data_IF_868254264578
#
_entry.id   IF_868254264578
#
_cell.length_a   1.000
_cell.length_b   1.000
_cell.length_c   1.000
_cell.angle_alpha   90.00
_cell.angle_beta   90.00
_cell.angle_gamma   90.00
#
_symmetry.space_group_name_H-M   'P 1'
#
loop_
_entity.id
_entity.type
_entity.pdbx_description
1 polymer ?
#
# COMPACT_ATOMS: atom_id res chain seq x y z
N UNK A 1 25.34 26.31 -74.33
CA UNK A 1 23.99 25.35 -73.88
C UNK A 1 24.23 24.53 -73.11
N UNK A 2 23.72 24.99 -71.36
CA UNK A 2 24.23 24.58 -70.11
C UNK A 2 23.32 23.89 -70.05
N UNK A 3 22.47 22.94 -69.81
CA UNK A 3 20.85 22.69 -69.35
C UNK A 3 20.93 22.17 -67.84
N UNK A 4 20.22 23.01 -66.68
CA UNK A 4 20.29 22.61 -65.75
C UNK A 4 18.87 21.77 -65.06
N UNK A 5 19.60 20.74 -64.45
CA UNK A 5 18.20 19.50 -64.36
C UNK A 5 18.19 19.97 -63.22
N UNK A 6 16.68 20.20 -62.93
CA UNK A 6 16.26 20.52 -61.65
C UNK A 6 15.93 18.56 -60.61
N UNK A 7 16.70 19.33 -59.35
CA UNK A 7 16.29 17.57 -58.79
C UNK A 7 15.39 18.20 -57.69
N UNK A 8 14.25 17.80 -57.38
CA UNK A 8 13.27 17.40 -56.90
C UNK A 8 13.37 17.00 -55.35
N UNK A 9 13.91 17.67 -54.56
CA UNK A 9 14.16 16.86 -53.17
C UNK A 9 12.47 16.37 -52.66
N UNK A 10 11.72 15.09 -52.52
CA UNK A 10 11.24 14.84 -51.64
C UNK A 10 10.94 14.79 -50.29
N UNK A 11 10.39 15.76 -49.49
CA UNK A 11 10.84 15.83 -47.86
C UNK A 11 9.31 14.95 -47.49
N UNK A 12 9.87 13.52 -46.80
CA UNK A 12 9.00 13.09 -46.47
C UNK A 12 8.60 13.15 -44.76
N UNK A 13 7.24 14.12 -44.65
CA UNK A 13 6.79 14.13 -43.42
C UNK A 13 6.44 13.06 -42.54
N UNK A 14 6.60 12.32 -41.71
CA UNK A 14 6.72 11.41 -40.95
C UNK A 14 6.00 11.72 -39.86
N UNK A 15 4.69 11.78 -39.88
CA UNK A 15 4.26 11.78 -38.75
C UNK A 15 3.28 10.76 -38.05
N UNK A 16 4.42 11.35 -36.64
CA UNK A 16 4.53 10.51 -35.74
C UNK A 16 2.79 10.59 -34.55
N UNK A 17 2.26 9.14 -35.16
CA UNK A 17 1.11 9.20 -34.45
C UNK A 17 1.48 8.80 -32.74
N UNK A 18 1.45 9.77 -31.94
CA UNK A 18 1.17 9.53 -30.48
C UNK A 18 0.12 8.74 -30.19
N UNK A 19 0.29 7.45 -29.90
CA UNK A 19 -0.29 6.57 -28.95
C UNK A 19 -0.90 7.11 -28.10
N UNK A 20 -2.22 7.94 -27.63
CA UNK A 20 -2.31 8.19 -26.02
C UNK A 20 -1.74 6.78 -25.28
N UNK A 21 -1.35 7.39 -24.32
CA UNK A 21 -0.57 6.01 -23.09
C UNK A 21 -1.71 6.43 -21.93
N UNK A 22 -3.20 5.41 -22.44
CA UNK A 22 -4.05 5.31 -21.53
C UNK A 22 -3.10 4.80 -20.01
N UNK A 23 -3.26 5.63 -18.92
CA UNK A 23 -3.13 5.35 -17.83
C UNK A 23 -3.40 4.27 -17.34
N UNK A 24 -2.68 3.29 -17.10
CA UNK A 24 -3.38 1.62 -16.74
C UNK A 24 -4.29 2.40 -14.87
N UNK A 25 -5.01 1.90 -14.77
CA UNK A 25 -6.06 2.09 -13.49
C UNK A 25 -5.15 1.55 -12.89
N UNK A 26 -5.17 1.98 -11.46
CA UNK A 26 -4.11 1.70 -10.34
C UNK A 26 -5.07 0.70 -9.45
N UNK A 27 -3.77 -0.31 -9.54
CA UNK A 27 -4.69 -1.61 -8.78
C UNK A 27 -5.14 -1.81 -7.93
N UNK A 28 -6.34 -2.30 -7.76
CA UNK A 28 -7.25 -2.59 -6.46
C UNK A 28 -7.27 -4.46 -5.88
N UNK A 29 -6.93 -3.86 -4.53
CA UNK A 29 -7.48 -5.09 -3.90
C UNK A 29 -8.30 -5.50 -2.35
N UNK A 30 -9.07 -6.53 -2.90
CA UNK A 30 -10.38 -6.56 -2.30
C UNK A 30 -9.43 -7.91 -0.84
N UNK A 31 -9.97 -6.61 0.73
CA UNK A 31 -9.99 -7.92 1.42
C UNK A 31 -11.27 -8.46 1.98
N UNK A 32 -11.67 -9.56 1.97
CA UNK A 32 -12.56 -10.48 2.78
C UNK A 32 -12.33 -10.70 3.60
N UNK A 33 -13.28 -9.63 5.09
CA UNK A 33 -12.68 -9.78 6.45
C UNK A 33 -13.70 -10.32 6.80
N UNK A 34 -13.34 -10.69 8.46
CA UNK A 34 -14.82 -11.51 9.05
C UNK A 34 -15.44 -10.25 9.62
N UNK A 35 -14.95 -9.16 9.57
CA UNK A 35 -15.65 -7.70 9.43
C UNK A 35 -16.52 -7.20 8.47
N UNK A 36 -16.21 -7.59 7.38
CA UNK A 36 -16.59 -7.27 5.89
C UNK A 36 -15.67 -7.31 4.78
N UNK A 37 -16.00 -6.51 3.80
CA UNK A 37 -14.90 -6.11 2.83
C UNK A 37 -14.22 -4.98 2.68
N UNK A 38 -12.96 -5.31 2.79
CA UNK A 38 -12.06 -3.52 2.51
C UNK A 38 -11.29 -3.70 1.24
N UNK A 39 -11.63 -2.59 0.44
CA UNK A 39 -11.01 -2.06 -1.25
C UNK A 39 -9.74 -1.23 -0.97
N UNK A 40 -8.64 -1.54 -1.10
CA UNK A 40 -7.63 -1.18 -1.32
C UNK A 40 -7.21 -0.59 -2.82
N UNK A 41 -7.26 0.91 -2.63
CA UNK A 41 -6.24 0.84 -4.01
C UNK A 41 -4.84 1.43 -4.25
N UNK A 42 -3.88 0.84 -4.90
CA UNK A 42 -2.30 0.67 -4.96
C UNK A 42 -2.02 2.02 -5.62
N UNK A 43 -0.69 2.44 -5.47
CA UNK A 43 0.04 3.45 -5.89
C UNK A 43 1.26 3.08 -6.52
N UNK A 44 1.33 2.34 -7.37
CA UNK A 44 3.08 1.50 -7.66
C UNK A 44 3.86 2.71 -7.81
N UNK A 45 3.24 4.05 -8.70
CA UNK A 45 3.61 5.02 -9.55
C UNK A 45 4.33 6.09 -8.62
N UNK A 46 4.24 5.84 -7.29
CA UNK A 46 4.24 6.70 -6.36
C UNK A 46 4.93 5.76 -4.70
N UNK A 47 5.12 4.78 -5.06
CA UNK A 47 5.81 4.28 -4.05
C UNK A 47 5.74 2.37 -4.63
N UNK A 48 6.65 2.29 -5.84
CA UNK A 48 7.02 1.27 -6.82
C UNK A 48 7.30 -0.01 -6.09
N UNK A 49 8.74 -0.10 -5.03
CA UNK A 49 8.91 -1.14 -4.26
C UNK A 49 7.96 -1.84 -3.79
N UNK A 50 7.54 -0.73 -2.88
CA UNK A 50 6.43 -1.01 -1.77
C UNK A 50 5.11 -1.38 -2.72
N UNK A 51 4.59 -0.84 -3.26
CA UNK A 51 3.34 -1.56 -4.44
C UNK A 51 3.93 -2.89 -4.42
N UNK A 52 4.66 -3.10 -5.20
CA UNK A 52 5.06 -4.43 -5.52
C UNK A 52 5.24 -5.68 -4.73
N UNK A 53 6.26 -5.22 -3.80
CA UNK A 53 6.00 -6.06 -2.52
C UNK A 53 4.52 -6.47 -1.98
N UNK A 54 3.99 -5.71 -1.61
CA UNK A 54 2.73 -5.76 -0.88
C UNK A 54 1.69 -6.67 -2.21
N UNK A 55 1.68 -5.93 -3.52
CA UNK A 55 0.95 -7.10 -4.34
C UNK A 55 1.67 -8.64 -4.89
N UNK A 56 3.03 -8.26 -4.50
CA UNK A 56 3.28 -9.98 -4.34
C UNK A 56 2.85 -10.79 -3.46
N UNK A 57 2.44 -10.39 -2.27
CA UNK A 57 2.16 -11.32 -0.76
C UNK A 57 0.83 -11.43 -1.32
N UNK A 58 -0.11 -10.46 -1.92
CA UNK A 58 -1.40 -10.96 -2.40
C UNK A 58 -1.30 -12.17 -3.18
N UNK A 59 -0.65 -11.72 -4.36
CA UNK A 59 -0.71 -13.03 -5.48
C UNK A 59 -0.25 -14.09 -4.84
N UNK A 60 1.00 -14.26 -3.68
CA UNK A 60 1.36 -15.49 -2.87
C UNK A 60 0.25 -15.87 -2.17
N UNK A 61 -0.64 -15.23 -1.41
CA UNK A 61 -2.39 -15.58 -1.08
C UNK A 61 -1.31 -15.38 0.75
N UNK A 62 -0.37 -14.51 0.91
CA UNK A 62 0.22 -14.22 1.93
C UNK A 62 -0.44 -14.46 3.17
N UNK A 63 -1.92 -12.95 3.04
CA UNK A 63 -2.54 -12.51 3.92
C UNK A 63 -3.76 -13.42 4.24
N UNK A 64 -4.02 -14.33 3.09
CA UNK A 64 -5.27 -15.33 3.90
C UNK A 64 -4.99 -16.07 4.76
N UNK A 65 -6.11 -15.69 5.89
CA UNK A 65 -6.08 -16.30 7.36
C UNK A 65 -5.31 -15.35 7.82
N UNK A 66 -4.51 -14.48 8.10
CA UNK A 66 -3.92 -13.35 8.83
C UNK A 66 -4.77 -12.36 9.71
N UNK A 67 -4.58 -11.73 10.54
CA UNK A 67 -5.43 -11.00 11.38
C UNK A 67 -5.03 -9.69 11.65
N UNK A 68 -5.76 -8.49 11.64
CA UNK A 68 -5.39 -7.08 12.47
C UNK A 68 -5.35 -7.26 13.71
N UNK A 69 -3.85 -8.22 14.12
CA UNK A 69 -3.04 -8.23 15.10
C UNK A 69 -2.86 -6.79 16.34
N UNK A 70 -3.20 -5.66 16.10
CA UNK A 70 -2.78 -4.65 16.92
C UNK A 70 -4.01 -3.26 16.46
N UNK A 71 -4.37 -3.22 16.88
CA UNK A 71 -5.59 -1.79 16.89
C UNK A 71 -5.97 -0.89 18.08
N UNK A 72 -5.63 0.15 17.70
CA UNK A 72 -5.01 1.18 18.38
C UNK A 72 -6.63 2.29 17.77
N UNK A 73 -7.91 2.18 18.33
CA UNK A 73 -8.34 3.33 18.12
C UNK A 73 -8.20 5.54 18.01
N UNK A 74 -8.26 5.95 17.47
CA UNK A 74 -7.57 7.22 17.00
C UNK A 74 -6.19 7.29 16.67
N UNK A 75 -5.57 5.66 16.07
CA UNK A 75 -4.36 6.02 15.32
C UNK A 75 -4.20 5.22 13.92
N UNK A 76 -4.36 3.74 14.18
CA UNK A 76 -4.15 3.12 12.93
C UNK A 76 -4.87 1.34 13.34
N UNK A 77 -4.93 0.79 12.70
CA UNK A 77 -5.61 -1.09 12.64
C UNK A 77 -4.18 -1.61 11.60
N UNK A 78 -3.03 -2.29 12.37
CA UNK A 78 -2.04 -2.93 11.60
C UNK A 78 -2.72 -4.72 11.59
N UNK A 79 -2.12 -4.91 10.36
CA UNK A 79 -2.11 -6.52 10.50
C UNK A 79 -1.64 -7.10 9.72
N UNK A 80 -1.53 -8.70 8.57
CA UNK A 80 -0.74 -8.93 7.60
C UNK A 80 0.74 -9.84 8.16
N UNK A 81 0.62 -9.77 9.04
CA UNK A 81 2.09 -10.75 9.77
C UNK A 81 1.87 -11.56 10.69
N UNK A 82 0.84 -11.99 11.07
CA UNK A 82 -0.10 -12.90 12.31
C UNK A 82 -0.85 -13.21 11.84
N UNK A 83 -0.80 -14.61 12.35
CA UNK A 83 -2.06 -16.16 12.53
C UNK A 83 -3.11 -16.27 13.36
N UNK A 84 -4.05 -16.33 13.47
CA UNK A 84 -5.34 -16.46 14.68
C UNK A 84 -4.52 -16.63 16.47
N UNK A 85 -3.44 -17.34 15.92
CA UNK A 85 -2.32 -17.93 16.78
C UNK A 85 -1.23 -16.72 17.69
N UNK A 86 -1.34 -15.70 16.70
CA UNK A 86 -0.62 -14.50 16.97
C UNK A 86 0.80 -14.92 16.32
N UNK A 87 0.62 -16.33 15.67
CA UNK A 87 1.98 -16.87 14.97
C UNK A 87 3.05 -15.95 14.21
N UNK A 88 3.71 -15.93 13.95
CA UNK A 88 4.35 -14.52 12.62
C UNK A 88 4.09 -16.27 11.64
N UNK A 89 3.84 -15.37 10.86
CA UNK A 89 3.98 -16.10 9.38
C UNK A 89 5.07 -15.63 8.57
N UNK A 90 5.79 -16.55 7.42
CA UNK A 90 7.02 -16.19 7.51
C UNK A 90 6.87 -15.42 6.46
N UNK A 91 8.22 -14.16 6.10
CA UNK A 91 8.20 -13.40 5.01
C UNK A 91 9.18 -13.61 4.00
N UNK A 92 9.22 -12.72 3.28
CA UNK A 92 9.78 -12.72 1.95
C UNK A 92 10.99 -11.59 2.50
N UNK A 93 12.28 -11.12 1.68
CA UNK A 93 13.59 -10.14 1.88
C UNK A 93 12.32 -9.19 1.93
N UNK A 94 13.19 -8.22 3.00
CA UNK A 94 12.39 -6.80 3.27
C UNK A 94 13.02 -5.87 2.11
N UNK A 95 11.66 -5.12 2.28
CA UNK A 95 11.68 -3.90 0.89
C UNK A 95 12.61 -2.87 1.43
N UNK A 96 13.40 -1.94 0.63
CA UNK A 96 13.74 -0.48 0.89
C UNK A 96 13.05 0.53 1.02
N UNK A 97 12.81 1.06 1.86
CA UNK A 97 12.45 2.41 2.41
C UNK A 97 12.07 3.20 1.20
N UNK A 98 10.66 3.98 1.28
CA UNK A 98 10.15 4.73 -0.04
C UNK A 98 9.76 5.90 0.24
N UNK A 99 9.24 6.19 2.01
CA UNK A 99 8.92 7.31 2.49
C UNK A 99 8.91 8.41 2.66
N UNK A 100 10.30 9.08 1.61
CA UNK A 100 10.37 10.10 1.19
C UNK A 100 9.84 10.94 0.46
N UNK A 101 10.16 9.68 -1.01
CA UNK A 101 9.93 9.68 -2.42
C UNK A 101 8.19 9.85 -2.28
N UNK A 102 7.62 8.72 -1.46
CA UNK A 102 6.29 8.76 -1.55
C UNK A 102 5.26 9.94 -0.96
N UNK A 103 5.84 10.54 0.18
CA UNK A 103 5.78 11.83 0.58
C UNK A 103 5.75 12.69 -0.27
N UNK A 104 6.85 12.87 -1.22
CA UNK A 104 7.07 13.98 -1.98
C UNK A 104 6.41 14.09 -3.66
N UNK A 105 5.57 13.00 -3.54
CA UNK A 105 4.61 12.60 -4.50
C UNK A 105 3.19 12.73 -3.92
N UNK A 106 3.25 13.50 -2.97
CA UNK A 106 1.64 13.75 -2.14
C UNK A 106 1.03 12.54 -1.49
N UNK A 107 1.56 11.41 -1.25
CA UNK A 107 1.30 10.23 -0.23
C UNK A 107 1.58 10.55 1.31
N UNK A 108 0.84 10.87 1.91
CA UNK A 108 0.50 11.30 3.92
C UNK A 108 0.05 10.38 3.94
N UNK A 109 0.40 10.06 5.54
CA UNK A 109 -0.61 9.33 6.22
C UNK A 109 -1.74 9.71 7.13
N UNK A 110 -2.64 10.28 6.33
CA UNK A 110 -3.59 10.70 6.46
C UNK A 110 -5.26 9.95 6.44
N UNK A 111 -6.17 9.55 7.42
CA UNK A 111 -7.53 9.02 7.48
C UNK A 111 -7.47 8.17 5.76
N UNK A 112 -7.66 7.01 6.16
CA UNK A 112 -7.95 6.13 5.32
C UNK A 112 -6.75 5.51 4.12
N UNK A 113 -5.66 6.14 4.82
CA UNK A 113 -4.25 5.41 3.82
C UNK A 113 -3.54 4.84 4.46
N UNK A 114 -3.14 3.57 3.44
CA UNK A 114 -2.46 2.65 4.20
C UNK A 114 -0.94 2.40 3.97
N UNK A 115 -0.04 2.27 4.95
CA UNK A 115 0.94 2.33 4.55
C UNK A 115 1.98 1.17 5.33
N UNK A 116 3.25 0.92 4.70
CA UNK A 116 4.00 -0.14 5.92
C UNK A 116 4.81 -0.04 6.84
N UNK A 117 4.35 -1.14 7.91
CA UNK A 117 4.69 -1.12 9.23
C UNK A 117 5.87 -1.72 9.39
N UNK A 118 7.59 -1.54 9.82
CA UNK A 118 8.23 -1.74 10.03
C UNK A 118 9.09 -1.15 11.53
N UNK A 119 10.48 -2.18 11.54
CA UNK A 119 10.87 -1.69 13.04
C UNK A 119 11.84 -0.40 13.17
N UNK A 120 12.17 -0.17 13.78
CA UNK A 120 13.47 1.16 14.17
C UNK A 120 13.95 1.05 12.66
N UNK A 121 14.44 0.24 12.31
CA UNK A 121 15.13 0.43 10.71
C UNK A 121 14.56 0.44 9.43
N UNK A 122 14.18 1.61 8.95
CA UNK A 122 13.81 2.00 7.51
C UNK A 122 13.36 0.86 6.67
N UNK A 123 14.65 0.23 6.13
CA UNK A 123 14.49 -0.98 5.44
C UNK A 123 14.00 -2.49 5.77
N UNK A 124 13.36 -2.61 6.87
CA UNK A 124 12.91 -3.68 7.89
C UNK A 124 11.60 -4.36 7.13
N UNK A 125 11.06 -3.06 6.22
CA UNK A 125 9.25 -3.67 6.17
C UNK A 125 9.22 -5.07 5.40
N UNK A 126 8.56 -5.55 5.66
CA UNK A 126 7.97 -6.77 4.77
C UNK A 126 6.57 -7.16 4.16
N UNK A 127 5.87 -7.78 5.03
CA UNK A 127 4.36 -8.00 5.06
C UNK A 127 3.48 -7.40 5.46
N UNK A 128 3.84 -6.76 7.02
CA UNK A 128 2.85 -6.27 7.72
C UNK A 128 2.71 -4.49 7.37
N UNK A 129 1.17 -4.31 7.30
CA UNK A 129 0.73 -2.69 6.65
C UNK A 129 -0.33 -2.55 7.58
N UNK A 130 -0.92 -1.09 7.53
CA UNK A 130 -1.73 -0.85 8.76
C UNK A 130 -2.55 0.31 7.95
N UNK A 131 -3.88 0.69 8.53
CA UNK A 131 -4.35 1.50 7.63
C UNK A 131 -4.81 2.31 8.79
N UNK A 132 -4.67 3.93 8.40
CA UNK A 132 -4.48 4.62 9.31
C UNK A 132 -5.87 5.30 9.49
N UNK A 133 -6.77 5.72 11.03
CA UNK A 133 -8.16 5.44 10.96
C UNK A 133 -8.25 6.67 11.12
N UNK A 134 -6.91 7.72 11.33
CA UNK A 134 -7.07 9.63 12.03
C UNK A 134 -5.97 9.93 11.01
N UNK A 135 -6.46 11.31 11.43
CA UNK A 135 -4.93 12.03 10.63
C UNK A 135 -3.82 12.00 11.08
N UNK A 136 -2.62 10.89 10.93
CA UNK A 136 -1.56 10.47 11.53
C UNK A 136 -0.15 11.85 10.92
N UNK A 137 -0.30 12.52 10.48
CA UNK A 137 0.56 13.10 9.56
C UNK A 137 1.84 13.66 10.15
N UNK A 138 1.49 14.03 11.47
CA UNK A 138 2.41 14.78 12.19
C UNK A 138 3.25 14.35 13.09
N UNK A 139 2.45 12.78 12.83
CA UNK A 139 3.68 11.56 13.79
C UNK A 139 4.13 10.86 12.58
N UNK A 140 3.93 10.29 11.84
CA UNK A 140 4.19 9.30 10.57
C UNK A 140 4.68 9.38 9.42
N UNK A 141 4.25 11.26 8.86
CA UNK A 141 5.19 11.80 7.60
C UNK A 141 6.45 12.05 8.06
N UNK A 142 7.47 12.04 6.81
CA UNK A 142 8.82 12.49 7.04
C UNK A 142 8.79 13.91 7.78
N UNK A 143 8.92 14.51 9.23
CA UNK A 143 9.00 15.89 9.44
C UNK A 143 10.15 16.67 9.12
N UNK A 144 11.38 15.69 8.30
CA UNK A 144 12.51 17.02 7.91
C UNK A 144 13.32 15.52 7.45
N UNK A 145 14.65 16.14 6.97
CA UNK A 145 15.62 15.42 5.85
C UNK A 145 16.43 14.00 6.90
N UNK A 146 16.09 13.87 7.79
CA UNK A 146 16.77 12.85 8.92
C UNK A 146 15.15 11.84 9.59
N UNK A 147 14.22 12.09 9.29
CA UNK A 147 13.22 11.50 9.64
C UNK A 147 12.21 10.41 8.29
N UNK A 148 12.71 9.22 8.48
CA UNK A 148 12.23 8.20 7.48
C UNK A 148 10.63 8.32 7.30
N UNK A 149 9.91 8.65 8.35
CA UNK A 149 8.51 8.59 8.46
C UNK A 149 8.00 7.05 8.03
N UNK A 150 6.85 6.82 7.70
CA UNK A 150 6.34 5.55 6.79
C UNK A 150 5.73 5.81 5.53
N UNK A 151 6.27 4.41 4.74
CA UNK A 151 5.75 4.57 3.65
C UNK A 151 4.35 4.41 2.99
N UNK A 152 3.61 5.51 2.73
CA UNK A 152 2.23 5.02 2.37
C UNK A 152 2.22 4.53 0.72
N UNK A 153 1.39 3.62 0.53
CA UNK A 153 1.20 2.90 -0.99
C UNK A 153 0.09 2.92 -1.62
N UNK A 154 -1.21 3.28 -0.31
CA UNK A 154 -2.62 2.78 -1.28
C UNK A 154 -3.52 3.86 -0.31
N UNK A 155 -4.85 3.54 -0.55
CA UNK A 155 -5.48 4.09 0.21
C UNK A 155 -6.80 2.93 0.21
N UNK A 156 -7.37 3.37 1.34
CA UNK A 156 -9.01 2.52 1.20
C UNK A 156 -10.02 2.97 0.17
N UNK A 157 -10.81 2.68 -0.57
CA UNK A 157 -11.37 3.42 -1.84
C UNK A 157 -12.84 3.01 -1.48
N UNK A 158 -13.13 1.62 -0.61
CA UNK A 158 -14.20 1.07 -0.22
C UNK A 158 -14.57 0.33 1.22
N UNK A 159 -15.12 0.53 2.05
CA UNK A 159 -15.44 -0.43 3.46
C UNK A 159 -14.61 0.63 4.52
N UNK A 160 -14.48 1.19 4.38
CA UNK A 160 -14.30 2.70 5.43
C UNK A 160 -15.25 2.69 6.88
N UNK A 161 -16.11 2.20 6.50
CA UNK A 161 -17.56 1.38 7.61
C UNK A 161 -16.83 0.48 8.28
N UNK A 162 -16.12 -0.84 7.60
CA UNK A 162 -15.50 -2.00 7.76
C UNK A 162 -14.66 -1.72 8.63
N UNK A 163 -13.63 -0.74 8.30
CA UNK A 163 -12.40 -0.36 9.12
C UNK A 163 -12.92 0.51 10.50
N UNK A 164 -13.96 1.16 10.59
CA UNK A 164 -14.24 2.14 11.65
C UNK A 164 -15.02 0.99 12.40
N UNK A 165 -15.53 -0.29 12.39
CA UNK A 165 -15.91 -1.42 13.06
C UNK A 165 -14.36 -1.68 13.46
N UNK A 166 -13.99 -2.50 12.71
CA UNK A 166 -12.53 -2.69 13.15
C UNK A 166 -11.35 -1.93 14.69
N UNK A 167 -11.85 -0.56 13.93
CA UNK A 167 -11.21 0.07 15.17
C UNK A 167 -11.75 0.14 16.37
N UNK A 168 -13.08 0.00 16.18
CA UNK A 168 -14.25 -0.40 17.23
C UNK A 168 -14.02 -0.99 18.55
N UNK A 169 -12.88 -2.52 17.91
CA UNK A 169 -13.04 -3.53 18.59
C UNK A 169 -12.66 -3.67 20.09
N UNK A 170 -13.20 -4.37 20.99
CA UNK A 170 -12.51 -4.50 22.09
C UNK A 170 -11.24 -5.33 22.13
N UNK A 171 -10.06 -4.64 22.29
CA UNK A 171 -8.45 -4.95 22.49
C UNK A 171 -8.04 -5.37 24.17
N UNK A 172 -7.04 -6.15 24.26
CA UNK A 172 -6.28 -6.78 25.21
C UNK A 172 -4.59 -7.02 24.94
N UNK A 173 -4.66 -7.79 25.82
CA UNK A 173 -2.90 -8.45 25.50
C UNK A 173 -2.61 -9.55 25.43
N UNK A 174 -2.32 -10.17 24.05
CA UNK A 174 -1.72 -11.78 24.34
C UNK A 174 -0.22 -11.85 24.24
N UNK A 175 0.38 -12.57 24.96
CA UNK A 175 1.77 -12.85 25.18
C UNK A 175 2.12 -11.49 25.56
N UNK A 176 3.32 -11.02 24.62
CA UNK A 176 4.00 -10.15 24.82
C UNK A 176 3.14 -8.78 23.73
N UNK A 177 2.02 -8.93 22.81
CA UNK A 177 1.54 -7.76 22.18
C UNK A 177 0.47 -7.21 23.24
N UNK A 178 0.32 -5.69 23.31
CA UNK A 178 -0.89 -4.98 23.72
C UNK A 178 -1.25 -5.05 22.71
N UNK A 179 -2.68 -4.49 22.71
CA UNK A 179 -3.96 -3.36 21.41
C UNK A 179 -4.50 -5.19 20.66
N UNK A 180 -4.07 -5.96 21.05
CA UNK A 180 -4.75 -7.12 19.94
C UNK A 180 -6.39 -7.53 20.32
N UNK A 181 -6.88 -7.68 19.49
CA UNK A 181 -8.20 -7.66 19.18
C UNK A 181 -8.57 -9.01 20.23
N UNK A 182 -9.47 -8.70 20.84
CA UNK A 182 -10.41 -10.09 22.02
C UNK A 182 -10.89 -11.03 20.86
N UNK A 183 -11.78 -10.41 20.12
CA UNK A 183 -12.18 -11.84 19.22
C UNK A 183 -11.38 -11.23 17.88
N UNK A 184 -10.56 -12.62 17.28
CA UNK A 184 -9.71 -12.11 16.13
C UNK A 184 -10.39 -11.63 14.92
N UNK A 185 -10.18 -10.51 14.32
CA UNK A 185 -10.31 -9.92 13.08
C UNK A 185 -9.48 -10.36 12.02
N UNK A 186 -9.88 -11.18 11.22
CA UNK A 186 -9.65 -11.94 10.17
C UNK A 186 -9.67 -11.53 9.17
N UNK A 187 -8.19 -12.03 8.04
CA UNK A 187 -8.49 -11.38 6.78
C UNK A 187 -8.55 -12.90 5.82
N UNK A 188 -9.82 -12.99 5.77
CA UNK A 188 -10.32 -14.43 4.89
C UNK A 188 -9.57 -14.70 4.04
N UNK A 189 -9.45 -13.76 2.66
CA UNK A 189 -8.78 -13.67 1.67
C UNK A 189 -8.43 -12.21 1.32
N UNK A 190 -6.93 -12.42 0.22
CA UNK A 190 -6.52 -10.88 -0.23
C UNK A 190 -6.75 -11.15 -1.84
N UNK A 191 -7.68 -10.75 -2.53
CA UNK A 191 -7.75 -10.92 -3.81
C UNK A 191 -7.60 -9.29 -5.17
N UNK A 192 -6.54 -9.53 -5.65
CA UNK A 192 -6.54 -8.55 -6.88
C UNK A 192 -7.91 -8.15 -7.50
N UNK A 193 -8.26 -7.23 -7.82
CA UNK A 193 -9.76 -6.94 -8.57
C UNK A 193 -9.35 -6.59 -10.34
N UNK A 194 -9.72 -7.18 -11.19
CA UNK A 194 -9.94 -6.98 -12.46
C UNK A 194 -9.85 -4.95 -12.97
#
# INVERSE_FOLDING_TARGET
MVSLSRRAAAVLLGACLAVPAWAADAPKVKFATSAGDIVIEVYPDKAPKTADNFLQYVRDKHYDGTVFHRVIDNFMIQGGGMDRNMAEKKTRAPVAHEGREAYAKGLKNQLGTVAMARTSDPNSATSQFFINVTDNTRTLDPPGPNAPGYTVFGRVVSGMDVVNKIKGVQTGRSGMHGDVPVVPVVINSATLLP
#
